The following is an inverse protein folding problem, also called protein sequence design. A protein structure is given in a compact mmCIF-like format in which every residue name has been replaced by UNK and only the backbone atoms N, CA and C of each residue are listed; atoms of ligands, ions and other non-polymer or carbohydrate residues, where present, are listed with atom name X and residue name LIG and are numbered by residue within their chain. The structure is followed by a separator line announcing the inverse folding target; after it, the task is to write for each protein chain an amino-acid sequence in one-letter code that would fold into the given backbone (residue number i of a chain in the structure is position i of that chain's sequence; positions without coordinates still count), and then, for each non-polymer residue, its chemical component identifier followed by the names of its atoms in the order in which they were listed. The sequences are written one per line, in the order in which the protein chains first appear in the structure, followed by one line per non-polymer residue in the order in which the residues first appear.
data_IF_318215486452
#
_entry.id   IF_318215486452
#
_cell.length_a   1.000
_cell.length_b   1.000
_cell.length_c   1.000
_cell.angle_alpha   90.00
_cell.angle_beta   90.00
_cell.angle_gamma   90.00
#
_symmetry.space_group_name_H-M   'P 1'
#
loop_
_entity.id
_entity.type
_entity.pdbx_description
1 polymer ?
#
# COMPACT_ATOMS: atom_id res chain seq x y z
N UNK A 1 29.76 22.57 8.40
CA UNK A 1 29.77 23.26 6.74
C UNK A 1 30.75 24.48 7.19
N UNK A 2 29.91 25.21 7.99
CA UNK A 2 29.86 26.78 7.60
C UNK A 2 32.12 26.93 8.43
N UNK A 3 32.29 26.47 9.68
CA UNK A 3 33.60 26.02 9.80
C UNK A 3 34.62 25.70 8.85
N UNK A 4 33.94 24.37 8.18
CA UNK A 4 35.12 24.24 6.74
C UNK A 4 35.36 24.83 5.73
N UNK A 5 33.90 25.61 5.73
CA UNK A 5 34.51 26.91 4.84
C UNK A 5 35.95 27.79 4.90
N UNK A 6 35.21 28.25 6.50
CA UNK A 6 36.74 29.35 7.16
C UNK A 6 37.62 28.55 6.99
N UNK A 7 38.07 27.30 7.51
CA UNK A 7 39.35 26.72 7.26
C UNK A 7 39.85 26.63 5.95
N UNK A 8 39.43 26.22 4.89
CA UNK A 8 39.40 26.65 3.27
C UNK A 8 39.93 28.19 3.50
N UNK A 9 39.15 29.20 3.73
CA UNK A 9 39.48 30.76 3.44
C UNK A 9 40.74 31.03 3.98
N UNK A 10 41.24 29.75 5.59
CA UNK A 10 42.42 30.41 6.21
C UNK A 10 43.55 29.80 5.28
N UNK A 11 43.10 28.83 4.83
CA UNK A 11 44.31 28.11 3.92
C UNK A 11 44.35 26.51 3.96
N UNK A 12 44.16 26.21 4.68
CA UNK A 12 43.75 24.37 4.84
C UNK A 12 43.32 24.21 3.49
N UNK A 13 44.24 22.89 2.90
CA UNK A 13 43.47 22.16 1.85
C UNK A 13 42.32 21.62 1.95
N UNK A 14 41.17 21.63 0.83
CA UNK A 14 39.75 21.50 1.39
C UNK A 14 39.91 19.68 1.36
N UNK A 15 40.41 18.81 0.46
CA UNK A 15 40.41 17.56 0.67
C UNK A 15 40.71 17.36 2.15
N UNK A 16 41.97 17.68 2.89
CA UNK A 16 41.86 17.20 4.62
C UNK A 16 41.11 17.94 5.78
N UNK A 17 40.40 19.06 4.93
CA UNK A 17 38.97 19.56 5.58
C UNK A 17 37.63 18.53 5.43
N UNK A 18 37.80 17.87 4.32
CA UNK A 18 36.34 16.91 4.07
C UNK A 18 36.50 15.79 4.69
N UNK A 19 37.81 14.84 4.72
CA UNK A 19 38.67 14.06 5.59
C UNK A 19 38.06 14.10 6.83
N UNK A 20 38.64 14.65 7.43
CA UNK A 20 38.75 15.13 9.26
C UNK A 20 36.88 15.50 9.78
N UNK A 21 36.04 16.19 8.23
CA UNK A 21 34.68 16.14 8.48
C UNK A 21 34.18 14.61 8.49
N UNK A 22 34.41 14.09 7.37
CA UNK A 22 34.02 12.59 7.90
C UNK A 22 34.31 11.80 8.58
N UNK A 23 35.43 11.58 9.23
CA UNK A 23 35.97 11.23 10.20
C UNK A 23 35.03 11.65 11.72
N UNK A 24 34.85 13.02 11.55
CA UNK A 24 33.82 13.70 12.80
C UNK A 24 32.87 13.07 12.90
N UNK A 25 32.01 12.91 11.50
CA UNK A 25 30.77 12.68 11.58
C UNK A 25 30.66 11.00 12.05
N UNK A 26 31.68 10.28 11.07
CA UNK A 26 31.58 8.39 11.84
C UNK A 26 31.66 7.86 12.97
N UNK A 27 31.87 9.40 14.09
CA UNK A 27 32.47 8.78 15.76
C UNK A 27 31.63 9.84 15.91
N UNK A 28 30.79 10.53 15.57
CA UNK A 28 29.59 11.18 15.85
C UNK A 28 28.49 10.19 16.16
N UNK A 29 28.20 9.37 14.91
CA UNK A 29 27.10 8.63 14.78
C UNK A 29 27.38 6.99 15.33
N UNK A 30 28.54 6.86 15.81
CA UNK A 30 28.92 5.86 17.02
C UNK A 30 28.87 6.04 17.92
N UNK A 31 28.51 7.54 18.43
CA UNK A 31 28.70 8.25 20.15
C UNK A 31 26.88 7.99 20.16
N UNK A 32 26.32 8.27 18.71
CA UNK A 32 24.63 8.41 18.82
C UNK A 32 24.32 7.26 19.20
N UNK A 33 24.52 5.65 18.54
CA UNK A 33 24.81 4.55 18.28
C UNK A 33 24.48 3.71 19.92
N UNK A 34 25.64 4.09 20.60
CA UNK A 34 25.99 3.84 22.04
C UNK A 34 25.50 4.65 23.05
N UNK A 35 25.33 5.39 23.04
CA UNK A 35 24.05 6.23 23.73
C UNK A 35 22.64 6.21 23.22
N UNK A 36 22.09 5.38 22.24
CA UNK A 36 20.65 5.18 22.13
C UNK A 36 20.29 4.28 23.23
N UNK A 37 19.09 4.34 23.36
CA UNK A 37 18.22 3.22 24.21
C UNK A 37 17.09 2.91 22.70
N UNK A 38 17.13 1.58 23.53
CA UNK A 38 15.96 0.75 22.42
C UNK A 38 14.38 1.15 23.18
N UNK A 39 13.54 1.47 22.23
CA UNK A 39 12.24 1.45 22.60
C UNK A 39 11.57 -0.36 22.63
N UNK A 40 11.95 -0.45 24.28
CA UNK A 40 11.15 -1.84 24.26
C UNK A 40 10.14 -1.99 25.29
N UNK A 41 9.70 -1.02 25.35
CA UNK A 41 8.09 -0.99 26.19
C UNK A 41 7.68 -0.12 25.84
N UNK A 42 5.98 -0.27 26.02
CA UNK A 42 4.91 1.03 25.23
C UNK A 42 4.74 1.71 26.25
N UNK A 43 5.33 1.82 27.42
CA UNK A 43 5.73 3.27 27.91
C UNK A 43 6.31 3.75 27.49
N UNK A 44 7.88 3.54 27.02
CA UNK A 44 8.73 4.10 26.26
C UNK A 44 8.39 4.72 24.88
N UNK A 45 7.74 4.17 24.28
CA UNK A 45 6.95 3.97 23.35
C UNK A 45 6.02 5.38 23.07
N UNK A 46 5.21 5.85 24.25
CA UNK A 46 4.68 6.85 24.86
C UNK A 46 4.96 7.81 24.97
N UNK A 47 6.07 7.97 25.48
CA UNK A 47 7.24 8.75 25.77
C UNK A 47 7.32 9.70 24.86
N UNK A 48 7.94 9.16 24.09
CA UNK A 48 8.92 9.52 22.40
C UNK A 48 7.56 10.17 21.40
N UNK A 49 6.44 9.01 21.35
CA UNK A 49 4.96 9.63 21.29
C UNK A 49 4.60 11.27 21.48
N UNK A 50 4.50 11.12 22.80
CA UNK A 50 4.06 12.38 23.30
C UNK A 50 5.27 13.52 23.38
N UNK A 51 6.22 13.50 23.10
CA UNK A 51 7.32 14.10 22.86
C UNK A 51 7.43 14.57 21.91
N UNK A 52 7.27 13.66 20.70
CA UNK A 52 6.98 14.21 19.21
C UNK A 52 5.58 14.70 18.97
N UNK A 53 5.03 14.73 19.97
CA UNK A 53 3.55 15.37 19.29
C UNK A 53 3.44 17.12 20.31
N UNK A 54 4.63 17.10 20.43
CA UNK A 54 4.68 18.67 21.20
C UNK A 54 4.28 18.04 22.65
N UNK A 55 4.58 17.33 23.71
CA UNK A 55 3.96 17.16 24.88
C UNK A 55 2.32 16.84 24.80
N UNK A 56 1.38 16.83 23.87
CA UNK A 56 -0.16 15.89 23.22
C UNK A 56 0.38 14.74 23.74
N UNK A 57 -0.35 14.61 24.93
CA UNK A 57 -0.50 13.27 25.06
C UNK A 57 -1.71 12.39 24.57
N UNK A 58 -2.81 13.14 24.45
CA UNK A 58 -4.04 12.19 23.55
C UNK A 58 -3.26 11.97 22.12
N UNK A 59 -2.49 12.91 21.55
CA UNK A 59 -1.82 12.54 20.29
C UNK A 59 -0.77 11.30 20.12
N UNK A 60 -0.24 11.32 21.33
CA UNK A 60 1.10 10.67 21.19
C UNK A 60 0.29 8.95 21.05
N UNK A 61 -0.93 9.35 22.36
CA UNK A 61 -2.10 7.78 22.60
C UNK A 61 -2.25 7.19 21.61
N UNK A 62 -2.97 8.10 19.95
CA UNK A 62 -3.56 7.60 19.26
C UNK A 62 -2.21 7.56 18.22
N UNK A 63 -1.57 7.77 18.22
CA UNK A 63 -0.13 7.49 17.37
C UNK A 63 0.34 6.22 17.79
N UNK A 64 0.60 6.12 19.41
CA UNK A 64 0.88 4.17 19.90
C UNK A 64 0.07 3.60 19.38
N UNK A 65 -1.44 3.62 19.80
CA UNK A 65 -2.70 2.92 19.31
C UNK A 65 -2.28 2.84 17.47
N UNK A 66 -2.29 3.77 16.72
CA UNK A 66 -1.93 3.05 14.89
C UNK A 66 -0.71 2.08 15.02
N UNK A 67 0.35 2.75 15.73
CA UNK A 67 1.46 2.39 15.07
C UNK A 67 1.38 0.49 15.91
N UNK A 68 0.55 0.41 16.70
CA UNK A 68 0.48 -0.87 17.71
C UNK A 68 -0.18 -1.99 16.42
N UNK A 69 -1.39 -1.60 16.46
CA UNK A 69 -2.64 -1.44 15.08
C UNK A 69 -2.06 -2.08 13.88
N UNK A 70 -1.15 -1.24 13.17
CA UNK A 70 0.14 -1.27 11.96
C UNK A 70 0.69 -2.55 12.17
N UNK A 71 1.11 -2.85 13.21
CA UNK A 71 2.90 -3.86 13.17
C UNK A 71 3.85 -3.29 12.79
N UNK A 72 5.04 -4.20 12.41
CA UNK A 72 6.13 -3.95 12.61
C UNK A 72 6.50 -3.14 11.09
N UNK A 73 5.65 -4.05 9.94
CA UNK A 73 5.66 -3.63 8.65
C UNK A 73 4.56 -2.85 8.06
N UNK A 74 3.46 -2.14 8.85
CA UNK A 74 2.16 -1.42 8.78
C UNK A 74 2.74 -0.13 8.19
N UNK A 75 1.74 0.52 7.47
CA UNK A 75 2.17 1.72 6.89
C UNK A 75 0.68 2.48 7.41
N UNK A 76 1.57 3.43 8.54
CA UNK A 76 0.27 4.72 8.84
C UNK A 76 0.08 5.65 8.00
N UNK A 77 -1.16 6.39 7.66
CA UNK A 77 -1.25 7.47 6.72
C UNK A 77 -2.29 8.26 7.51
N UNK A 78 -2.41 9.47 7.50
CA UNK A 78 -3.06 10.54 7.46
C UNK A 78 -4.11 11.16 6.93
N UNK A 79 -5.47 11.23 7.31
CA UNK A 79 -6.50 11.60 6.23
C UNK A 79 -7.08 12.69 7.06
N UNK A 80 -8.15 13.68 6.37
CA UNK A 80 -9.12 14.40 7.04
C UNK A 80 -10.36 13.00 7.16
N UNK A 81 -10.66 13.76 8.57
CA UNK A 81 -12.32 12.99 9.17
C UNK A 81 -13.01 13.43 8.53
N UNK A 82 -14.16 12.82 7.45
CA UNK A 82 -15.25 13.34 7.34
C UNK A 82 -16.45 13.87 8.97
N UNK A 83 -15.64 13.57 10.13
CA UNK A 83 -16.14 13.68 11.05
C UNK A 83 -15.32 14.47 12.01
N UNK A 84 -15.84 15.22 13.38
CA UNK A 84 -15.67 15.90 14.12
C UNK A 84 -14.50 15.32 14.78
N UNK A 85 -14.80 14.05 14.41
CA UNK A 85 -13.98 12.88 15.65
C UNK A 85 -12.24 12.42 15.12
N UNK A 86 -11.06 11.90 15.70
CA UNK A 86 -9.98 11.47 15.53
C UNK A 86 -10.52 9.42 15.67
N UNK A 87 -10.44 9.15 14.78
CA UNK A 87 -10.32 7.70 14.70
C UNK A 87 -9.22 6.51 14.23
N UNK A 88 -8.91 5.43 14.58
CA UNK A 88 -8.11 4.67 13.70
C UNK A 88 -8.87 4.14 12.94
N UNK A 89 -8.70 3.69 11.54
CA UNK A 89 -9.30 2.83 10.54
C UNK A 89 -7.71 1.62 10.55
N UNK A 90 -8.09 0.39 10.45
CA UNK A 90 -7.07 -0.34 10.00
C UNK A 90 -7.86 -1.06 9.02
N UNK A 91 -7.06 -1.15 7.69
CA UNK A 91 -7.48 -2.27 6.73
C UNK A 91 -6.47 -3.00 6.37
N UNK A 92 -6.57 -4.49 6.61
CA UNK A 92 -5.62 -5.47 6.09
C UNK A 92 -5.81 -5.64 4.95
N UNK A 93 -4.54 -6.21 4.39
CA UNK A 93 -4.20 -6.66 2.45
C UNK A 93 -3.83 -5.81 1.87
N UNK A 94 -3.84 -5.80 0.89
CA UNK A 94 -3.08 -4.86 -0.33
C UNK A 94 -4.45 -3.84 -0.77
N UNK A 95 -4.14 -2.50 -0.97
CA UNK A 95 -4.85 -1.87 -1.48
C UNK A 95 -4.27 -1.40 -3.33
N UNK A 96 -4.93 -1.27 -4.40
CA UNK A 96 -4.87 -1.14 -5.63
C UNK A 96 -5.35 0.55 -5.51
N UNK A 97 -4.63 1.11 -6.42
CA UNK A 97 -5.40 2.56 -6.36
C UNK A 97 -6.40 2.32 -7.30
N UNK A 98 -6.86 1.48 -7.89
CA UNK A 98 -7.74 1.17 -8.80
C UNK A 98 -9.06 0.20 -8.31
N UNK A 99 -10.08 1.33 -9.52
CA UNK A 99 -11.32 0.21 -9.12
C UNK A 99 -11.97 -0.34 -9.86
N UNK A 100 -13.30 -0.73 -9.74
CA UNK A 100 -13.65 -1.69 -10.83
C UNK A 100 -13.70 -0.91 -11.93
N UNK A 101 -13.60 -1.99 -13.31
CA UNK A 101 -13.57 -1.64 -14.97
C UNK A 101 -14.78 -1.30 -15.16
N UNK A 102 -15.93 -1.50 -14.70
CA UNK A 102 -17.24 -0.77 -14.89
C UNK A 102 -18.37 -0.90 -13.53
N UNK A 103 -19.00 0.38 -13.42
CA UNK A 103 -20.42 0.62 -12.57
C UNK A 103 -21.13 -0.77 -12.33
N UNK A 104 -21.43 -1.56 -13.40
CA UNK A 104 -22.40 -2.66 -13.52
C UNK A 104 -21.83 -3.90 -12.52
N UNK A 105 -20.64 -3.53 -11.94
CA UNK A 105 -20.14 -5.11 -11.09
C UNK A 105 -20.15 -4.07 -9.59
N UNK A 106 -21.10 -3.16 -9.02
CA UNK A 106 -21.37 -2.31 -7.59
C UNK A 106 -22.65 -3.53 -7.11
N UNK A 107 -22.29 -3.65 -6.15
CA UNK A 107 -23.02 -4.86 -5.00
C UNK A 107 -23.85 -3.85 -4.09
N UNK A 108 -23.29 -2.85 -4.07
CA UNK A 108 -24.11 -1.79 -2.72
C UNK A 108 -23.98 -0.54 -3.95
N UNK A 109 -25.12 -0.33 -4.22
CA UNK A 109 -25.70 1.08 -4.92
C UNK A 109 -25.82 2.44 -3.79
N UNK A 110 -25.68 2.10 -2.60
CA UNK A 110 -25.84 3.54 -2.11
C UNK A 110 -24.35 3.67 -1.23
N UNK A 111 -23.42 2.65 -1.11
CA UNK A 111 -21.79 2.84 -1.17
C UNK A 111 -21.19 3.33 -2.43
N UNK A 112 -21.42 2.89 -3.54
CA UNK A 112 -21.01 2.30 -4.83
C UNK A 112 -19.91 1.29 -4.51
N UNK A 113 -20.04 0.68 -3.58
CA UNK A 113 -19.01 -0.40 -3.17
C UNK A 113 -19.28 -1.72 -4.08
N UNK A 114 -18.05 -2.45 -4.36
CA UNK A 114 -18.57 -3.88 -5.13
C UNK A 114 -17.76 -5.15 -3.66
N UNK A 115 -18.03 -5.27 -3.08
CA UNK A 115 -18.13 -6.14 -1.98
C UNK A 115 -18.71 -7.90 -2.21
N UNK A 116 -17.14 -8.61 -2.32
CA UNK A 116 -17.29 -10.00 -2.52
C UNK A 116 -16.28 -10.76 -1.66
N UNK A 117 -16.83 -11.63 -1.05
CA UNK A 117 -16.17 -12.93 -0.01
C UNK A 117 -15.49 -14.41 -0.24
N UNK A 118 -14.74 -14.97 -0.13
CA UNK A 118 -13.84 -15.93 -0.67
C UNK A 118 -14.14 -16.05 -2.38
N UNK A 119 -13.11 -14.76 -2.51
CA UNK A 119 -13.22 -14.86 -4.26
C UNK A 119 -12.25 -15.66 -4.85
N UNK A 120 -12.22 -16.22 -5.80
CA UNK A 120 -11.26 -16.72 -6.78
C UNK A 120 -10.43 -15.80 -7.54
N UNK A 121 -9.14 -15.33 -7.76
CA UNK A 121 -8.49 -14.71 -7.85
C UNK A 121 -7.89 -14.80 -9.25
N UNK A 122 -8.31 -14.23 -10.20
CA UNK A 122 -7.45 -14.20 -11.72
C UNK A 122 -6.84 -13.22 -12.40
N UNK A 123 -5.69 -13.80 -12.35
CA UNK A 123 -4.23 -12.42 -12.25
C UNK A 123 -3.68 -12.52 -13.68
N UNK A 124 -3.71 -11.57 -14.62
CA UNK A 124 -3.16 -11.60 -16.37
C UNK A 124 -2.64 -10.47 -17.09
N UNK A 125 -1.49 -10.60 -16.91
CA UNK A 125 -0.36 -9.41 -17.12
C UNK A 125 -0.35 -9.29 -18.98
N UNK A 126 -1.66 -9.36 -19.54
CA UNK A 126 -1.98 -8.88 -20.68
C UNK A 126 -3.70 -8.75 -20.78
N UNK A 127 -3.54 -8.21 -21.75
CA UNK A 127 -5.45 -7.63 -22.36
C UNK A 127 -6.19 -8.97 -22.48
N UNK A 128 -7.13 -9.25 -22.13
CA UNK A 128 -8.24 -9.81 -21.74
C UNK A 128 -9.11 -9.43 -22.91
N UNK A 129 -9.05 -10.03 -24.50
CA UNK A 129 -9.59 -9.27 -26.03
C UNK A 129 -10.39 -10.61 -26.00
N UNK A 130 -10.13 -11.97 -25.88
CA UNK A 130 -11.60 -12.80 -26.61
C UNK A 130 -12.29 -13.54 -25.60
N UNK A 131 -13.39 -13.95 -26.25
CA UNK A 131 -13.93 -14.76 -25.59
C UNK A 131 -13.06 -16.33 -25.16
N UNK A 132 -12.55 -16.85 -25.96
CA UNK A 132 -11.72 -17.92 -25.62
C UNK A 132 -10.20 -17.56 -24.16
N UNK A 133 -10.84 -16.24 -23.89
CA UNK A 133 -9.66 -16.29 -22.49
C UNK A 133 -10.59 -15.91 -21.45
N UNK A 134 -11.40 -15.59 -21.70
CA UNK A 134 -12.79 -15.24 -20.27
C UNK A 134 -13.68 -16.48 -20.08
N UNK A 135 -13.89 -17.15 -20.68
CA UNK A 135 -15.23 -18.10 -20.86
C UNK A 135 -14.64 -19.22 -20.20
N UNK A 136 -13.20 -20.09 -20.44
CA UNK A 136 -13.03 -20.77 -19.09
C UNK A 136 -12.79 -20.60 -17.70
N UNK A 137 -12.54 -19.26 -17.49
CA UNK A 137 -12.31 -18.71 -15.99
C UNK A 137 -13.63 -18.64 -15.71
N UNK A 138 -14.61 -18.04 -16.29
CA UNK A 138 -16.12 -17.64 -15.94
C UNK A 138 -16.38 -19.10 -15.84
N UNK A 139 -16.33 -20.14 -16.15
CA UNK A 139 -17.06 -21.50 -16.68
C UNK A 139 -15.74 -22.26 -15.69
N UNK A 140 -15.09 -22.08 -14.55
CA UNK A 140 -14.27 -22.72 -13.73
C UNK A 140 -14.78 -21.81 -12.56
N UNK A 141 -15.07 -20.61 -12.12
CA UNK A 141 -15.62 -20.26 -11.12
C UNK A 141 -17.04 -20.80 -10.77
N UNK A 142 -17.85 -20.69 -12.19
CA UNK A 142 -19.45 -21.19 -11.96
C UNK A 142 -19.28 -22.39 -11.30
N UNK A 143 -18.41 -23.51 -11.54
CA UNK A 143 -18.29 -24.87 -10.96
C UNK A 143 -18.40 -25.03 -10.14
N UNK A 144 -17.23 -23.87 -9.45
CA UNK A 144 -16.99 -23.66 -7.63
C UNK A 144 -17.72 -23.07 -7.25
N UNK A 145 -18.96 -22.38 -8.03
CA UNK A 145 -19.75 -21.70 -7.11
C UNK A 145 -19.06 -20.67 -6.02
N UNK A 146 -18.68 -19.62 -6.96
CA UNK A 146 -17.44 -19.04 -6.05
C UNK A 146 -17.76 -17.46 -6.75
N UNK A 147 -17.40 -16.22 -6.55
CA UNK A 147 -17.25 -15.10 -7.00
C UNK A 147 -15.72 -15.28 -7.71
N UNK A 148 -15.37 -14.49 -8.72
CA UNK A 148 -14.20 -14.39 -9.30
C UNK A 148 -14.29 -12.79 -9.57
N UNK A 149 -12.88 -12.27 -9.19
CA UNK A 149 -12.26 -11.07 -9.15
C UNK A 149 -11.16 -11.38 -10.35
N UNK A 150 -11.14 -10.61 -11.33
CA UNK A 150 -10.33 -10.60 -12.87
C UNK A 150 -9.34 -9.37 -12.76
N UNK A 151 -7.78 -9.71 -12.76
CA UNK A 151 -7.05 -7.97 -12.91
C UNK A 151 -6.32 -8.53 -13.78
N UNK A 152 -6.55 -7.58 -14.56
CA UNK A 152 -5.48 -7.26 -16.09
C UNK A 152 -5.13 -6.31 -16.95
N UNK A 153 -4.62 -6.06 -17.95
CA UNK A 153 -4.22 -4.55 -18.10
C UNK A 153 -5.34 -4.18 -18.84
N UNK A 154 -5.65 -4.24 -19.67
CA UNK A 154 -7.66 -4.38 -20.07
C UNK A 154 -8.32 -5.07 -20.32
N UNK A 155 -9.40 -4.92 -20.55
CA UNK A 155 -10.57 -5.34 -21.50
C UNK A 155 -10.85 -5.17 -22.32
N UNK A 156 -11.07 -5.92 -23.72
CA UNK A 156 -12.32 -5.61 -24.39
C UNK A 156 -13.51 -5.08 -24.27
N UNK A 157 -14.27 -4.24 -24.79
CA UNK A 157 -15.73 -3.64 -24.93
C UNK A 157 -16.63 -5.58 -24.81
N UNK A 158 -15.93 -6.42 -26.00
CA UNK A 158 -16.95 -7.91 -25.92
C UNK A 158 -16.31 -8.64 -24.74
N UNK A 159 -15.61 -8.67 -24.34
CA UNK A 159 -15.09 -9.43 -23.22
C UNK A 159 -15.79 -8.66 -21.69
N UNK A 160 -15.94 -7.26 -21.75
CA UNK A 160 -17.08 -6.87 -20.19
C UNK A 160 -18.00 -7.02 -20.77
N UNK A 161 -19.19 -7.13 -21.98
CA UNK A 161 -20.42 -7.34 -22.22
C UNK A 161 -20.58 -8.81 -21.52
N UNK A 162 -19.92 -9.46 -22.01
CA UNK A 162 -19.81 -11.16 -21.71
C UNK A 162 -19.91 -11.45 -19.78
N UNK A 163 -18.58 -10.80 -19.14
CA UNK A 163 -19.00 -10.24 -17.95
C UNK A 163 -19.88 -10.45 -17.27
N UNK A 164 -20.53 -8.61 -17.72
CA UNK A 164 -21.73 -7.97 -17.25
C UNK A 164 -22.70 -9.05 -17.74
N UNK A 165 -22.97 -9.25 -18.32
CA UNK A 165 -24.18 -10.22 -18.88
C UNK A 165 -24.42 -11.64 -17.48
N UNK A 166 -23.07 -12.32 -17.22
CA UNK A 166 -22.81 -13.16 -16.68
C UNK A 166 -23.47 -12.63 -14.65
N UNK A 167 -22.91 -11.91 -14.77
CA UNK A 167 -22.96 -10.82 -13.34
C UNK A 167 -24.65 -10.36 -12.89
N UNK A 168 -25.36 -10.18 -14.27
CA UNK A 168 -26.78 -9.72 -14.22
C UNK A 168 -27.51 -10.97 -14.01
N UNK A 169 -27.12 -11.69 -15.02
CA UNK A 169 -27.98 -13.18 -15.06
C UNK A 169 -27.70 -14.05 -13.74
N UNK A 170 -26.65 -13.76 -12.87
CA UNK A 170 -26.48 -14.15 -11.42
C UNK A 170 -25.94 -15.58 -11.89
N UNK A 171 -25.37 -16.06 -12.91
CA UNK A 171 -24.72 -17.32 -13.34
C UNK A 171 -23.56 -17.11 -12.32
N UNK A 172 -22.74 -16.10 -12.22
CA UNK A 172 -21.26 -16.37 -11.24
C UNK A 172 -21.14 -14.42 -11.10
N UNK A 173 -20.86 -14.00 -9.95
CA UNK A 173 -20.38 -13.09 -9.40
C UNK A 173 -19.00 -13.08 -10.14
N UNK A 174 -19.22 -11.18 -11.06
CA UNK A 174 -17.75 -11.01 -11.78
C UNK A 174 -17.19 -9.83 -11.25
N UNK A 175 -16.21 -9.68 -10.88
CA UNK A 175 -15.24 -8.47 -10.72
C UNK A 175 -14.22 -7.97 -11.33
N UNK A 176 -14.18 -7.02 -12.81
CA UNK A 176 -13.08 -6.63 -13.49
C UNK A 176 -12.39 -5.71 -12.43
N UNK A 177 -11.02 -5.62 -12.36
CA UNK A 177 -10.42 -4.72 -12.44
C UNK A 177 -8.86 -4.75 -13.47
N UNK A 178 -8.49 -3.09 -13.87
CA UNK A 178 -7.70 -3.02 -14.66
C UNK A 178 -6.68 -3.13 -13.60
N UNK A 179 -5.15 -3.28 -14.01
CA UNK A 179 -3.92 -3.21 -13.23
C UNK A 179 -3.72 -2.01 -13.33
N UNK A 180 -3.29 -0.91 -12.06
CA UNK A 180 -2.52 -0.07 -12.40
C UNK A 180 -1.65 0.04 -12.81
N UNK A 181 -0.85 1.39 -12.89
CA UNK A 181 0.89 2.02 -13.76
C UNK A 181 0.48 1.65 -14.97
N UNK A 182 1.61 1.65 -15.37
CA UNK A 182 2.26 1.39 -16.65
C UNK A 182 3.62 0.99 -16.85
N UNK A 183 3.75 0.08 -18.38
CA UNK A 183 4.86 -1.00 -18.81
C UNK A 183 5.59 -1.30 -17.22
N UNK A 184 6.71 -2.00 -17.41
CA UNK A 184 6.78 -2.66 -16.05
C UNK A 184 6.53 -2.54 -14.67
N UNK A 185 6.24 -1.19 -14.23
CA UNK A 185 5.14 -1.33 -13.33
C UNK A 185 3.91 -1.61 -12.77
N UNK A 186 3.62 -2.03 -13.90
CA UNK A 186 2.32 -2.99 -14.29
C UNK A 186 2.53 -4.16 -13.40
N UNK A 187 3.49 -4.93 -14.25
CA UNK A 187 3.87 -6.18 -13.91
C UNK A 187 4.49 -6.33 -12.66
N UNK A 188 5.15 -5.85 -12.02
CA UNK A 188 5.81 -5.63 -10.84
C UNK A 188 4.03 -5.34 -9.73
N UNK A 189 3.62 -5.07 -9.69
CA UNK A 189 2.41 -5.03 -8.96
C UNK A 189 0.98 -6.23 -9.25
N UNK A 190 1.17 -6.77 -10.51
CA UNK A 190 0.60 -7.80 -10.46
C UNK A 190 1.32 -8.84 -10.00
N UNK A 191 3.06 -8.96 -9.86
CA UNK A 191 3.79 -9.81 -9.06
C UNK A 191 3.60 -9.87 -7.20
N UNK A 192 3.63 -8.36 -6.90
CA UNK A 192 3.08 -8.06 -5.49
C UNK A 192 1.70 -9.07 -5.28
N UNK A 193 0.99 -8.54 -6.42
CA UNK A 193 -0.66 -9.63 -5.64
C UNK A 193 -0.44 -10.55 -5.77
N UNK A 194 0.27 -11.16 -6.78
CA UNK A 194 0.56 -12.75 -6.84
C UNK A 194 1.36 -13.63 -5.48
N UNK A 195 1.99 -12.83 -4.93
CA UNK A 195 3.06 -13.25 -3.95
C UNK A 195 2.12 -13.15 -2.51
N UNK A 196 1.75 -11.69 -2.34
CA UNK A 196 0.44 -11.76 -1.26
C UNK A 196 -0.54 -12.78 -1.25
N UNK A 197 -1.35 -12.95 -1.73
CA UNK A 197 -2.63 -13.90 -2.49
C UNK A 197 -2.22 -15.28 -2.72
N UNK A 198 -0.51 -15.87 -3.30
CA UNK A 198 -0.51 -17.43 -3.42
C UNK A 198 -1.28 -17.80 -4.01
N UNK A 199 -1.13 -16.79 -5.80
CA UNK A 199 -2.02 -17.22 -6.69
C UNK A 199 -0.56 -17.00 -7.85
#
# INVERSE_FOLDING_TARGET
LNNGLKAIDEGYNPTFVKIGMDDAVEEIISLIDDESEKIDSDEKLLQVATISANNNEAIGEIAVKAIKKAGEYGIIKLKESPTYDTYIEVNEGFQIKRGYASSYFITDRQTNEAKYKDVLLCLADRDIDSESDIVPILKKAMSMKSPIVIIANDFSNRVMDIMINNHFHHKVEVLAIKTPGFGEGRSAILEDISKLTNV
#
